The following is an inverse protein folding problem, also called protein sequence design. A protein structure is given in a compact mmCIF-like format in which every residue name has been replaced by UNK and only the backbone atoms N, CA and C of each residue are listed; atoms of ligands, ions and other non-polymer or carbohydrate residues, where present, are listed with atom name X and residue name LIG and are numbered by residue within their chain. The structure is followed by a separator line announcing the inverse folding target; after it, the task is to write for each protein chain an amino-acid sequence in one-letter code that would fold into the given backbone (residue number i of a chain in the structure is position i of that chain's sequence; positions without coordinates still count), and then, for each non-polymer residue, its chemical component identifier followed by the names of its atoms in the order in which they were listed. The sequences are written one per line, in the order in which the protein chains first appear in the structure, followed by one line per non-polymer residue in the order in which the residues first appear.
data_IF_415205236100
#
_entry.id   IF_415205236100
#
_cell.length_a   1.000
_cell.length_b   1.000
_cell.length_c   1.000
_cell.angle_alpha   90.00
_cell.angle_beta   90.00
_cell.angle_gamma   90.00
#
_symmetry.space_group_name_H-M   'P 1'
#
loop_
_entity.id
_entity.type
_entity.pdbx_description
1 polymer ?
#
# COMPACT_ATOMS: atom_id res chain seq x y z
N UNK A 1 -25.13 -6.61 9.54
CA UNK A 1 -23.69 -6.03 10.95
C UNK A 1 -23.82 -7.33 11.51
N UNK A 2 -24.67 -8.19 12.21
CA UNK A 2 -24.52 -9.64 13.09
C UNK A 2 -23.88 -10.43 12.03
N UNK A 3 -23.57 -10.66 10.94
CA UNK A 3 -22.72 -11.33 10.06
C UNK A 3 -21.19 -10.97 10.25
N UNK A 4 -20.75 -10.15 10.22
CA UNK A 4 -19.43 -9.14 10.32
C UNK A 4 -18.99 -9.46 11.96
N UNK A 5 -19.79 -9.34 12.94
CA UNK A 5 -19.32 -9.40 14.14
C UNK A 5 -19.41 -10.82 14.24
N UNK A 6 -20.03 -12.18 13.38
CA UNK A 6 -20.20 -13.21 14.19
C UNK A 6 -18.45 -13.51 13.15
N UNK A 7 -18.03 -13.04 11.60
CA UNK A 7 -17.13 -13.57 11.02
C UNK A 7 -15.58 -13.17 11.50
N UNK A 8 -15.65 -11.88 12.29
CA UNK A 8 -14.62 -10.95 12.89
C UNK A 8 -14.29 -11.88 13.61
N UNK A 9 -15.42 -12.86 15.00
CA UNK A 9 -15.16 -13.35 16.42
C UNK A 9 -14.81 -14.99 15.68
N UNK A 10 -15.32 -15.58 14.31
CA UNK A 10 -15.22 -16.97 14.01
C UNK A 10 -13.52 -16.57 13.30
N UNK A 11 -13.21 -15.35 12.74
CA UNK A 11 -11.41 -15.43 12.35
C UNK A 11 -10.66 -15.17 13.06
N UNK A 12 -11.27 -14.39 14.72
CA UNK A 12 -10.22 -14.65 15.27
C UNK A 12 -9.94 -16.13 16.25
N UNK A 13 -11.33 -16.94 16.63
CA UNK A 13 -11.11 -18.17 16.83
C UNK A 13 -10.37 -19.65 15.93
N UNK A 14 -10.48 -19.25 14.61
CA UNK A 14 -9.81 -20.01 14.15
C UNK A 14 -8.29 -19.99 14.01
N UNK A 15 -7.72 -18.28 13.93
CA UNK A 15 -6.36 -17.96 13.75
C UNK A 15 -5.81 -18.66 15.34
N UNK A 16 -6.64 -18.72 16.11
CA UNK A 16 -6.47 -19.18 17.70
C UNK A 16 -6.09 -20.31 17.48
N UNK A 17 -7.19 -21.37 17.04
CA UNK A 17 -7.34 -22.61 16.72
C UNK A 17 -5.67 -23.42 15.93
N UNK A 18 -5.56 -22.29 15.09
CA UNK A 18 -4.15 -22.63 14.18
C UNK A 18 -3.02 -22.34 15.20
N UNK A 19 -2.83 -22.24 16.28
CA UNK A 19 -1.84 -21.45 16.88
C UNK A 19 -1.32 -20.43 16.41
N UNK A 20 -1.80 -19.39 15.80
CA UNK A 20 -1.97 -17.63 15.62
C UNK A 20 -2.34 -17.30 16.46
N UNK A 21 -2.15 -15.63 16.74
CA UNK A 21 -2.87 -14.77 17.74
C UNK A 21 -3.06 -13.46 17.15
N UNK A 22 -3.85 -12.87 17.32
CA UNK A 22 -4.09 -11.55 16.88
C UNK A 22 -4.02 -10.39 17.88
N UNK A 23 -2.86 -9.31 17.50
CA UNK A 23 -2.69 -8.32 18.54
C UNK A 23 -3.86 -7.34 18.26
N UNK A 24 -5.06 -7.43 18.66
CA UNK A 24 -6.25 -6.83 18.89
C UNK A 24 -5.87 -5.38 19.23
N UNK A 25 -5.07 -4.56 20.11
CA UNK A 25 -4.59 -3.39 20.44
C UNK A 25 -3.91 -2.99 18.82
N UNK A 26 -3.99 -3.73 17.58
CA UNK A 26 -3.60 -3.28 16.54
C UNK A 26 -4.18 -3.41 15.29
N UNK A 27 -4.91 -3.89 15.69
CA UNK A 27 -6.68 -4.46 14.61
C UNK A 27 -7.26 -2.80 14.22
N UNK A 28 -7.79 -2.80 13.23
CA UNK A 28 -8.88 -2.22 12.91
C UNK A 28 -9.70 -2.80 11.82
N UNK A 29 -11.03 -2.19 11.94
CA UNK A 29 -11.55 -2.71 10.98
C UNK A 29 -11.98 -1.25 9.60
N UNK A 30 -11.89 -1.49 8.54
CA UNK A 30 -12.92 -0.43 7.30
C UNK A 30 -13.55 -1.11 6.55
N UNK A 31 -14.52 -0.38 6.56
CA UNK A 31 -16.18 -0.80 5.84
C UNK A 31 -16.73 0.01 4.55
N UNK A 32 -16.60 -0.29 3.07
CA UNK A 32 -16.98 -0.05 2.03
C UNK A 32 -18.30 0.00 2.01
N UNK A 33 -18.93 0.70 2.53
CA UNK A 33 -20.29 1.03 1.92
C UNK A 33 -20.19 1.31 0.35
N UNK A 34 -20.92 0.85 -0.75
CA UNK A 34 -20.99 1.96 -1.95
C UNK A 34 -22.50 2.85 -1.62
N UNK A 35 -22.55 4.17 -1.99
CA UNK A 35 -23.86 4.30 -2.84
C UNK A 35 -23.47 4.92 -3.91
N UNK A 36 -24.72 5.34 -4.54
CA UNK A 36 -24.77 6.47 -5.73
C UNK A 36 -25.21 7.72 -5.54
N UNK A 37 -24.59 8.64 -6.33
CA UNK A 37 -24.64 9.73 -6.81
C UNK A 37 -25.73 9.96 -7.29
N UNK A 38 -26.87 11.00 -7.21
CA UNK A 38 -27.74 12.15 -7.81
C UNK A 38 -27.66 11.42 -9.56
N UNK A 39 -26.73 11.06 -10.26
CA UNK A 39 -25.64 10.67 -11.41
C UNK A 39 -25.71 9.43 -11.70
N UNK A 40 -26.32 8.72 -10.87
CA UNK A 40 -26.05 7.16 -10.45
C UNK A 40 -24.94 6.53 -10.55
N UNK A 41 -23.35 7.38 -10.14
CA UNK A 41 -21.91 7.38 -10.03
C UNK A 41 -21.79 6.51 -8.42
N UNK A 42 -20.94 5.72 -8.72
CA UNK A 42 -20.71 4.85 -7.65
C UNK A 42 -19.77 5.79 -6.64
N UNK A 43 -20.29 6.11 -5.08
CA UNK A 43 -19.61 6.67 -4.47
C UNK A 43 -19.28 5.70 -2.82
N UNK A 44 -18.07 5.95 -2.04
CA UNK A 44 -17.76 5.60 -1.21
C UNK A 44 -18.48 6.07 0.06
N UNK A 45 -19.89 5.49 1.05
CA UNK A 45 -20.77 6.25 1.90
C UNK A 45 -19.48 6.26 3.18
N UNK A 46 -19.57 7.70 3.80
CA UNK A 46 -19.02 8.23 4.72
C UNK A 46 -18.98 6.62 5.89
N UNK A 47 -17.97 7.00 6.87
CA UNK A 47 -18.08 5.20 8.03
C UNK A 47 -19.05 5.67 8.81
N UNK A 48 -20.07 5.02 8.84
CA UNK A 48 -20.90 4.91 10.46
C UNK A 48 -20.13 4.81 11.51
N UNK A 49 -20.19 5.95 12.33
CA UNK A 49 -19.63 6.38 14.05
C UNK A 49 -20.44 5.14 14.68
N UNK A 50 -21.27 4.69 14.66
CA UNK A 50 -22.11 3.71 15.59
C UNK A 50 -21.48 1.87 15.13
N UNK A 51 -21.00 2.03 13.80
CA UNK A 51 -20.47 0.72 13.85
C UNK A 51 -19.18 0.34 14.50
N UNK A 52 -19.65 -0.86 15.22
CA UNK A 52 -18.93 -1.14 16.41
C UNK A 52 -18.31 -2.81 16.41
N UNK A 53 -17.58 -3.26 16.34
CA UNK A 53 -16.50 -4.64 16.39
C UNK A 53 -16.13 -4.73 17.46
N UNK A 54 -16.96 -5.96 18.74
CA UNK A 54 -16.22 -6.14 19.72
C UNK A 54 -15.91 -8.02 19.57
N UNK A 55 -14.43 -7.68 19.60
CA UNK A 55 -13.88 -9.72 19.60
C UNK A 55 -13.68 -9.94 21.00
N UNK A 56 -14.34 -11.01 21.67
CA UNK A 56 -14.26 -11.63 22.82
C UNK A 56 -12.42 -12.11 22.79
N UNK A 57 -11.82 -11.32 23.38
CA UNK A 57 -10.63 -12.22 23.85
C UNK A 57 -10.90 -13.32 24.96
N UNK A 58 -10.85 -14.69 24.76
CA UNK A 58 -10.81 -15.91 25.77
C UNK A 58 -10.01 -16.11 26.72
N UNK A 59 -8.15 -15.71 25.98
CA UNK A 59 -7.46 -15.86 27.04
C UNK A 59 -7.33 -14.32 28.39
N UNK A 60 -7.34 -13.12 27.76
CA UNK A 60 -7.58 -11.99 28.72
C UNK A 60 -8.61 -11.68 29.36
N UNK A 61 -9.53 -12.29 29.16
CA UNK A 61 -11.27 -12.22 29.38
C UNK A 61 -11.57 -10.93 29.34
N UNK A 62 -11.13 -10.30 28.27
CA UNK A 62 -11.05 -9.21 27.72
C UNK A 62 -11.75 -8.87 26.80
N UNK A 63 -12.61 -7.75 26.56
CA UNK A 63 -13.69 -7.55 25.75
C UNK A 63 -12.64 -6.19 24.54
N UNK A 64 -12.16 -6.65 23.50
CA UNK A 64 -11.66 -5.65 22.32
C UNK A 64 -12.30 -5.07 21.38
N UNK A 65 -12.62 -3.80 21.72
CA UNK A 65 -13.19 -3.09 20.83
C UNK A 65 -12.82 -2.71 19.47
N UNK A 66 -12.86 -3.26 18.11
CA UNK A 66 -12.44 -2.74 17.40
C UNK A 66 -13.26 -1.58 16.57
N UNK A 67 -12.86 -0.35 16.82
CA UNK A 67 -13.36 0.52 16.30
C UNK A 67 -12.65 0.89 14.17
N UNK A 68 -14.03 1.13 13.24
CA UNK A 68 -13.58 1.42 11.75
C UNK A 68 -12.95 2.67 11.90
N UNK A 69 -12.09 2.70 11.16
CA UNK A 69 -11.33 4.10 10.51
C UNK A 69 -12.15 4.08 9.07
N UNK A 70 -12.17 5.84 8.99
CA UNK A 70 -12.65 6.39 7.81
C UNK A 70 -12.33 5.69 6.57
N UNK A 71 -13.23 5.45 5.51
CA UNK A 71 -12.58 5.13 4.09
C UNK A 71 -11.72 6.18 3.81
N UNK A 72 -11.57 7.46 4.16
CA UNK A 72 -11.16 8.49 3.85
C UNK A 72 -9.94 8.66 4.26
N UNK A 73 -9.53 7.35 5.22
CA UNK A 73 -8.45 8.10 6.28
C UNK A 73 -7.03 6.90 5.66
N UNK A 74 -6.38 7.48 5.45
CA UNK A 74 -4.83 6.64 5.17
C UNK A 74 -4.24 5.86 6.47
N UNK A 75 -4.16 4.48 6.55
CA UNK A 75 -3.27 3.98 7.35
C UNK A 75 -2.18 2.98 7.21
N UNK A 76 -1.60 2.47 8.04
CA UNK A 76 -0.53 2.00 7.93
C UNK A 76 -0.71 0.44 8.36
N UNK A 77 -0.02 -0.19 7.26
CA UNK A 77 0.03 -1.95 7.14
C UNK A 77 1.11 -2.32 6.87
N UNK A 78 2.08 -2.93 7.77
CA UNK A 78 2.93 -3.80 7.15
C UNK A 78 4.05 -2.61 6.81
N UNK A 79 4.50 -1.40 7.61
CA UNK A 79 4.93 -0.60 6.86
C UNK A 79 5.27 0.39 5.77
N UNK A 80 3.42 0.04 4.87
CA UNK A 80 3.27 0.96 3.77
C UNK A 80 2.04 1.44 4.28
N UNK A 81 1.89 3.09 4.14
CA UNK A 81 0.33 3.81 3.81
C UNK A 81 -0.01 3.17 2.88
N UNK A 82 -1.54 2.90 3.27
CA UNK A 82 -2.34 2.22 2.12
C UNK A 82 -3.80 3.53 2.60
N UNK A 83 -4.17 3.34 1.87
CA UNK A 83 -5.87 4.17 1.25
C UNK A 83 -6.60 3.44 0.43
N UNK A 84 -7.89 3.07 0.95
CA UNK A 84 -9.03 2.53 -0.16
C UNK A 84 -9.77 3.08 -0.96
N UNK A 85 -9.81 4.59 -0.60
CA UNK A 85 -10.70 5.99 -0.94
C UNK A 85 -10.03 6.42 -2.15
N UNK A 86 -10.12 8.00 -2.50
CA UNK A 86 -9.69 8.55 -3.91
C UNK A 86 -8.41 9.26 -2.80
N UNK A 87 -8.31 9.39 -1.39
CA UNK A 87 -6.80 10.00 -0.79
C UNK A 87 -5.79 9.43 -1.21
N UNK A 88 -5.51 8.94 -2.49
CA UNK A 88 -3.72 8.76 -3.36
C UNK A 88 -2.81 9.87 -2.95
N UNK A 89 -3.31 10.85 -3.01
CA UNK A 89 -2.74 12.14 -2.75
C UNK A 89 -1.94 12.07 -1.53
N UNK A 90 -2.55 11.98 -0.26
CA UNK A 90 -2.13 11.63 1.23
C UNK A 90 -1.28 10.51 1.01
N UNK A 91 -1.53 9.66 0.36
CA UNK A 91 -0.59 8.05 0.38
C UNK A 91 0.92 8.51 -0.72
N UNK A 92 0.59 9.29 -1.29
CA UNK A 92 1.68 9.70 -2.53
C UNK A 92 2.89 11.11 -1.46
N UNK A 93 2.23 11.39 -0.90
CA UNK A 93 2.51 12.39 -0.14
C UNK A 93 3.52 11.72 1.35
N UNK A 94 3.33 10.91 1.38
CA UNK A 94 4.20 9.64 2.50
C UNK A 94 5.10 9.21 1.41
N UNK A 95 4.61 8.56 0.69
CA UNK A 95 5.95 7.63 -0.06
C UNK A 95 7.43 8.59 -1.12
N UNK A 96 6.50 10.02 -1.46
CA UNK A 96 7.38 11.09 -1.85
C UNK A 96 8.60 11.11 -0.41
N UNK A 97 7.83 11.29 0.22
CA UNK A 97 9.24 11.16 1.99
C UNK A 97 10.01 10.03 2.08
N UNK A 98 9.28 8.97 2.05
CA UNK A 98 9.66 7.52 2.23
C UNK A 98 11.11 7.25 1.32
N UNK A 99 10.92 7.64 -0.01
CA UNK A 99 11.70 7.62 -1.62
C UNK A 99 12.06 8.72 -1.30
N UNK A 100 12.67 9.80 -0.87
CA UNK A 100 13.75 10.99 -0.83
C UNK A 100 14.49 10.06 0.69
N UNK A 101 14.19 9.64 1.22
CA UNK A 101 14.58 8.93 2.34
C UNK A 101 15.56 7.68 2.04
N UNK A 102 14.71 7.27 1.18
CA UNK A 102 15.54 5.62 0.50
C UNK A 102 16.77 6.11 -0.39
N UNK A 103 15.99 6.92 -1.41
CA UNK A 103 17.36 8.52 -2.18
C UNK A 103 18.55 8.56 -1.92
N UNK A 104 18.68 9.05 -0.57
CA UNK A 104 19.45 9.32 0.37
C UNK A 104 20.19 8.20 0.96
N UNK A 105 19.56 7.26 1.92
CA UNK A 105 20.45 6.08 1.80
C UNK A 105 20.90 5.46 0.54
N UNK A 106 20.28 5.32 -0.55
CA UNK A 106 20.68 4.33 -1.57
C UNK A 106 21.98 5.65 -1.92
N UNK A 107 22.01 6.40 -1.99
CA UNK A 107 23.16 7.26 -1.91
C UNK A 107 24.25 7.10 -1.71
N UNK A 108 24.18 7.32 -0.57
CA UNK A 108 25.17 6.78 0.81
C UNK A 108 25.67 4.93 0.69
N UNK A 109 24.89 4.21 0.28
CA UNK A 109 25.11 2.78 0.47
C UNK A 109 25.45 1.96 -0.56
N UNK A 110 26.08 0.55 -0.59
CA UNK A 110 26.51 -0.34 -0.85
C UNK A 110 25.06 -1.24 -2.14
N UNK A 111 23.93 -0.48 -1.79
CA UNK A 111 22.77 -0.98 -2.12
C UNK A 111 22.61 -1.82 -4.13
N UNK A 112 22.31 -2.64 -3.95
CA UNK A 112 21.85 -3.15 -5.73
C UNK A 112 20.76 -2.56 -6.45
N UNK A 113 20.89 -2.52 -7.59
CA UNK A 113 19.72 -1.95 -8.23
C UNK A 113 18.25 -2.62 -8.01
N UNK A 114 18.17 -3.64 -7.18
CA UNK A 114 16.95 -4.43 -7.09
C UNK A 114 16.51 -4.03 -5.63
N UNK A 115 15.87 -2.69 -5.36
CA UNK A 115 14.94 -2.37 -4.47
C UNK A 115 13.87 -2.36 -4.53
N UNK A 116 12.96 -3.64 -3.79
CA UNK A 116 11.19 -3.60 -4.14
C UNK A 116 10.86 -2.60 -3.68
N UNK A 117 9.71 -2.12 -4.46
CA UNK A 117 8.94 -1.00 -3.84
C UNK A 117 7.35 -1.70 -3.59
N UNK A 118 6.65 -1.57 -2.84
CA UNK A 118 5.21 -1.95 -2.55
C UNK A 118 4.69 -1.34 -3.03
N UNK A 119 3.68 -1.92 -3.95
CA UNK A 119 2.71 -1.50 -5.19
C UNK A 119 2.10 -0.71 -4.46
N UNK A 120 1.55 0.45 -4.71
CA UNK A 120 -0.05 1.26 -4.15
C UNK A 120 -0.83 1.94 -5.32
N UNK A 121 -1.73 2.15 -4.94
CA UNK A 121 -2.72 2.63 -6.34
C UNK A 121 -2.55 3.98 -6.86
N UNK A 122 -1.44 4.14 -7.01
CA UNK A 122 -1.29 5.84 -7.42
C UNK A 122 -1.66 5.83 -9.42
N UNK A 123 -1.74 6.91 -9.60
CA UNK A 123 -2.00 6.82 -10.83
C UNK A 123 -0.48 7.46 -11.79
N UNK A 124 -0.64 6.90 -13.12
CA UNK A 124 0.63 7.13 -13.91
C UNK A 124 1.68 8.30 -13.41
N UNK A 125 1.12 9.21 -14.07
CA UNK A 125 1.75 10.66 -13.25
C UNK A 125 2.21 10.76 -12.29
N UNK A 126 1.85 10.08 -11.05
CA UNK A 126 2.66 10.17 -9.81
C UNK A 126 3.45 9.57 -9.68
N UNK A 127 3.01 7.99 -10.73
CA UNK A 127 4.51 7.06 -9.70
C UNK A 127 5.53 7.49 -10.85
N UNK A 128 5.79 7.74 -12.12
CA UNK A 128 6.37 9.25 -12.89
C UNK A 128 6.92 10.00 -12.09
N UNK A 129 5.87 10.86 -11.32
CA UNK A 129 7.17 11.87 -10.83
C UNK A 129 7.80 11.15 -9.35
N UNK A 130 7.83 9.87 -8.82
CA UNK A 130 8.50 8.96 -7.86
C UNK A 130 9.67 8.69 -8.41
N UNK A 131 9.53 8.30 -9.79
CA UNK A 131 10.83 8.02 -10.58
C UNK A 131 11.46 8.34 -10.73
N UNK A 132 11.24 9.91 -11.50
CA UNK A 132 11.96 10.67 -12.25
C UNK A 132 13.12 11.29 -11.12
N UNK A 133 13.00 11.21 -9.52
CA UNK A 133 14.09 11.50 -8.54
C UNK A 133 15.23 10.45 -8.30
N UNK A 134 14.67 9.67 -8.36
CA UNK A 134 15.34 7.89 -8.17
C UNK A 134 16.33 7.41 -9.68
N UNK A 135 15.93 7.99 -10.46
CA UNK A 135 16.52 7.05 -12.06
C UNK A 135 17.78 8.04 -11.94
N UNK A 136 17.83 9.45 -12.04
CA UNK A 136 19.56 9.82 -12.24
C UNK A 136 20.37 9.60 -10.62
N UNK A 137 19.82 9.07 -9.90
CA UNK A 137 20.46 8.59 -8.21
C UNK A 137 21.24 7.23 -8.48
N UNK A 138 20.27 6.34 -9.44
CA UNK A 138 20.93 4.98 -9.25
C UNK A 138 21.54 4.90 -10.83
N UNK A 139 21.41 5.74 -11.90
CA UNK A 139 22.52 5.92 -13.07
C UNK A 139 23.30 5.98 -12.98
N UNK A 140 23.82 7.75 -11.92
CA UNK A 140 25.19 7.84 -11.46
C UNK A 140 25.70 6.64 -10.55
N UNK A 141 25.08 5.41 -10.05
CA UNK A 141 25.56 5.38 -9.25
C UNK A 141 25.95 3.16 -10.04
N UNK A 142 25.76 3.50 -11.51
CA UNK A 142 25.83 2.22 -11.80
C UNK A 142 27.28 2.53 -12.98
N UNK A 143 27.10 3.96 -13.16
CA UNK A 143 28.24 4.55 -13.84
C UNK A 143 27.66 4.96 -15.43
N UNK A 144 26.47 5.16 -15.41
CA UNK A 144 25.75 5.13 -16.60
C UNK A 144 25.19 6.96 -16.37
N UNK A 145 25.32 8.15 -17.70
CA UNK A 145 25.41 9.09 -17.55
C UNK A 145 23.88 9.34 -17.13
N UNK A 146 23.67 10.14 -16.54
CA UNK A 146 22.29 10.71 -15.90
C UNK A 146 20.87 11.49 -17.51
N UNK A 147 21.91 11.43 -18.46
CA UNK A 147 20.92 12.01 -19.43
C UNK A 147 20.70 10.53 -20.15
N UNK A 148 21.37 9.44 -19.98
CA UNK A 148 20.58 8.36 -20.68
C UNK A 148 19.27 8.30 -21.02
N UNK A 149 19.14 7.74 -22.19
CA UNK A 149 17.03 7.97 -22.46
C UNK A 149 16.42 7.03 -21.52
N UNK A 150 15.24 7.18 -21.10
CA UNK A 150 14.58 6.60 -19.88
C UNK A 150 14.00 5.36 -21.09
N UNK A 151 13.40 5.24 -22.08
CA UNK A 151 13.39 4.08 -22.75
C UNK A 151 14.43 2.80 -22.76
N UNK A 152 15.73 3.21 -22.55
CA UNK A 152 16.63 2.02 -22.66
C UNK A 152 17.11 1.88 -21.24
N UNK A 153 16.91 2.74 -20.30
CA UNK A 153 16.93 2.49 -19.19
C UNK A 153 15.87 1.36 -18.25
N UNK A 154 14.31 1.42 -18.59
CA UNK A 154 13.41 0.30 -18.36
C UNK A 154 13.33 -0.94 -19.60
N UNK A 155 15.18 -0.59 -20.80
CA UNK A 155 14.56 -1.51 -21.53
C UNK A 155 15.30 -2.99 -20.86
N UNK A 156 14.68 -4.04 -21.65
CA UNK A 156 15.23 -5.68 -21.14
C UNK A 156 16.53 -5.25 -21.78
N UNK A 157 17.50 -6.16 -20.98
CA UNK A 157 18.95 -6.54 -21.36
C UNK A 157 19.50 -7.34 -22.15
N UNK A 158 18.25 -7.30 -22.78
CA UNK A 158 18.28 -9.00 -24.02
C UNK A 158 18.49 -7.79 -25.35
N UNK A 159 18.15 -6.52 -25.49
CA UNK A 159 18.23 -5.66 -26.48
C UNK A 159 18.38 -4.25 -26.20
N UNK A 160 19.56 -4.60 -25.48
CA UNK A 160 20.44 -3.51 -25.14
C UNK A 160 20.30 -2.47 -24.03
N UNK A 161 19.11 -2.76 -22.85
CA UNK A 161 18.85 -2.34 -22.08
C UNK A 161 19.88 -2.17 -20.65
N UNK A 162 19.26 -1.12 -19.87
CA UNK A 162 19.83 -1.65 -18.22
C UNK A 162 18.93 -2.41 -17.64
N UNK A 163 17.50 -2.64 -18.05
CA UNK A 163 17.05 -3.83 -16.84
C UNK A 163 16.07 -3.18 -15.90
N UNK A 164 16.46 -1.82 -15.44
CA UNK A 164 15.73 -1.03 -14.34
C UNK A 164 14.48 -1.28 -14.21
N UNK A 165 13.80 -1.39 -13.02
CA UNK A 165 11.90 -1.85 -13.21
C UNK A 165 11.39 -0.42 -13.10
N UNK A 166 10.33 -0.64 -13.76
CA UNK A 166 9.86 0.18 -13.90
C UNK A 166 8.28 0.69 -13.32
N UNK A 167 7.84 1.50 -12.26
CA UNK A 167 7.20 1.44 -11.51
C UNK A 167 5.66 1.39 -11.85
N UNK A 168 5.27 1.85 -13.30
CA UNK A 168 4.27 1.85 -14.08
C UNK A 168 3.96 0.22 -14.51
N UNK A 169 4.49 -0.59 -15.05
CA UNK A 169 4.50 -2.23 -15.18
C UNK A 169 4.62 -3.14 -13.98
N UNK A 170 5.14 -2.75 -12.87
CA UNK A 170 5.32 -3.50 -11.71
C UNK A 170 4.02 -3.56 -11.08
N UNK A 171 3.51 -2.02 -10.76
CA UNK A 171 2.01 -1.92 -10.49
C UNK A 171 1.00 -2.77 -11.26
N UNK A 172 1.01 -3.49 -12.39
CA UNK A 172 0.42 -3.93 -13.33
C UNK A 172 0.55 -5.25 -13.45
N UNK A 173 1.34 -5.57 -12.87
CA UNK A 173 1.70 -6.92 -12.89
C UNK A 173 1.74 -7.89 -11.66
N UNK A 174 1.15 -7.60 -10.71
CA UNK A 174 0.17 -8.24 -9.66
C UNK A 174 -1.32 -7.60 -9.88
N UNK A 175 -1.44 -7.09 -10.38
CA UNK A 175 -2.90 -6.86 -10.72
C UNK A 175 -3.81 -8.29 -11.21
N UNK A 176 -3.01 -9.10 -12.40
CA UNK A 176 -3.34 -10.31 -12.98
C UNK A 176 -3.31 -11.22 -12.65
N UNK A 177 -2.64 -11.36 -11.29
CA UNK A 177 -2.56 -12.88 -10.38
C UNK A 177 -4.22 -12.96 -9.59
N UNK A 178 -4.91 -12.93 -10.14
CA UNK A 178 -6.01 -13.68 -9.49
C UNK A 178 -6.96 -14.35 -10.15
#
# INVERSE_FOLDING_TARGET
MERTQHDAQLWNDLLRATGGALNLDKCFAQVLAIDFSLNGAPVIAPADPNLIITIKDRLNNKDVIVRPISPYKTYRSLGTEQGTSKNQKQQQAKLIKTSGTHQRKLACSAMSPKCAWVLCHLSTSQLHELQKKYIPTLLNKIGIARTHAQVLVFGPRAYGGIGCNDLRIEQGLDADKI
#
